data_IF_907862730830
#
_entry.id   IF_907862730830
#
_cell.length_a   1.000
_cell.length_b   1.000
_cell.length_c   1.000
_cell.angle_alpha   90.00
_cell.angle_beta   90.00
_cell.angle_gamma   90.00
#
_symmetry.space_group_name_H-M   'P 1'
#
loop_
_entity.id
_entity.type
_entity.pdbx_description
1 polymer ?
#
# COMPACT_ATOMS: atom_id res chain seq x y z
N UNK A 1 -44.58 37.28 26.05
CA UNK A 1 -44.88 35.90 25.06
C UNK A 1 -43.45 35.14 25.47
N UNK A 2 -43.22 34.56 26.13
CA UNK A 2 -42.12 34.05 26.38
C UNK A 2 -41.83 32.40 25.77
N UNK A 3 -41.08 31.94 24.38
CA UNK A 3 -40.90 30.61 24.03
C UNK A 3 -40.16 30.04 23.93
N UNK A 4 -40.16 29.08 25.31
CA UNK A 4 -38.89 28.43 26.11
C UNK A 4 -38.67 27.45 25.05
N UNK A 5 -37.72 27.19 24.58
CA UNK A 5 -36.52 25.76 23.99
C UNK A 5 -36.21 24.92 24.64
N UNK A 6 -37.51 23.64 24.94
CA UNK A 6 -36.95 22.55 25.33
C UNK A 6 -36.03 21.90 24.55
N UNK A 7 -34.78 21.51 24.90
CA UNK A 7 -33.64 20.77 24.47
C UNK A 7 -33.78 19.32 25.10
N UNK A 8 -34.53 18.07 24.54
CA UNK A 8 -34.45 17.01 25.15
C UNK A 8 -33.43 16.73 25.60
N UNK A 9 -32.87 16.23 26.54
CA UNK A 9 -31.43 15.60 27.63
C UNK A 9 -31.16 14.32 26.54
N UNK A 10 -32.23 13.55 26.11
CA UNK A 10 -32.08 12.59 26.01
C UNK A 10 -31.22 12.92 24.40
N UNK A 11 -31.56 13.95 23.25
CA UNK A 11 -30.58 13.44 21.73
C UNK A 11 -29.01 14.34 22.49
N UNK A 12 -28.82 14.69 23.50
CA UNK A 12 -27.31 15.43 24.29
C UNK A 12 -26.56 13.95 24.37
N UNK A 13 -27.16 12.74 24.96
CA UNK A 13 -26.43 11.78 25.37
C UNK A 13 -26.11 11.17 23.74
N UNK A 14 -27.18 10.62 22.88
CA UNK A 14 -27.33 9.73 21.73
C UNK A 14 -25.46 10.77 20.72
N UNK A 15 -25.50 12.36 20.94
CA UNK A 15 -23.91 12.57 19.94
C UNK A 15 -23.12 12.50 20.79
N UNK A 16 -22.81 12.57 22.61
CA UNK A 16 -21.94 12.17 23.45
C UNK A 16 -21.78 10.76 23.23
N UNK A 17 -22.67 9.89 23.07
CA UNK A 17 -22.38 8.19 22.52
C UNK A 17 -21.59 8.05 21.20
N UNK A 18 -22.11 9.22 20.47
CA UNK A 18 -21.81 9.17 18.48
C UNK A 18 -20.23 9.26 18.35
N UNK A 19 -19.61 10.37 19.66
CA UNK A 19 -18.35 11.25 19.82
C UNK A 19 -17.14 10.29 20.55
N UNK A 20 -17.79 9.32 21.65
CA UNK A 20 -17.31 8.36 22.32
C UNK A 20 -16.76 7.29 21.30
N UNK A 21 -17.64 6.50 20.18
CA UNK A 21 -17.27 5.86 19.83
C UNK A 21 -16.61 6.05 18.14
N UNK A 22 -17.00 7.13 17.74
CA UNK A 22 -15.70 7.03 16.43
C UNK A 22 -14.29 7.78 17.52
N UNK A 23 -13.62 7.53 18.78
CA UNK A 23 -12.41 7.53 19.22
C UNK A 23 -11.69 6.35 19.34
N UNK A 24 -12.15 5.33 19.23
CA UNK A 24 -11.75 4.07 19.54
C UNK A 24 -11.44 3.15 18.47
N UNK A 25 -12.04 3.83 16.91
CA UNK A 25 -11.92 2.87 15.36
C UNK A 25 -10.55 3.66 15.14
N UNK A 26 -9.84 4.03 15.65
CA UNK A 26 -8.61 4.48 14.55
C UNK A 26 -7.58 4.14 15.46
N UNK A 27 -7.07 2.68 15.32
CA UNK A 27 -5.79 1.74 15.78
C UNK A 27 -5.00 2.29 14.51
N UNK A 28 -3.97 3.12 14.23
CA UNK A 28 -2.99 3.32 13.56
C UNK A 28 -2.35 1.78 12.28
N UNK A 29 -2.84 1.63 11.27
CA UNK A 29 -2.01 0.35 10.67
C UNK A 29 -0.79 0.91 10.63
N UNK A 30 0.09 0.67 11.12
CA UNK A 30 1.94 0.85 11.89
C UNK A 30 2.40 0.29 10.56
N UNK A 31 1.34 -0.33 9.19
CA UNK A 31 2.60 -0.60 7.87
C UNK A 31 3.13 0.03 7.40
N UNK A 32 2.98 0.89 7.23
CA UNK A 32 3.65 2.37 6.07
C UNK A 32 3.60 3.58 7.25
N UNK A 33 4.35 3.67 8.80
CA UNK A 33 4.59 4.38 9.17
C UNK A 33 6.17 4.93 9.22
N UNK A 34 6.92 6.08 8.47
CA UNK A 34 8.01 6.78 8.47
C UNK A 34 8.46 7.52 10.14
N UNK A 35 7.52 7.41 10.81
CA UNK A 35 8.02 7.55 11.74
C UNK A 35 9.17 7.31 12.27
N UNK A 36 10.37 7.88 13.05
CA UNK A 36 11.18 7.06 13.77
C UNK A 36 10.57 6.31 15.18
N UNK A 37 10.92 5.17 15.55
CA UNK A 37 10.82 4.52 16.53
C UNK A 37 11.23 5.55 17.82
N UNK A 38 10.02 5.31 18.94
CA UNK A 38 10.68 5.92 20.26
C UNK A 38 10.89 4.42 21.04
N UNK A 39 11.68 4.88 22.29
CA UNK A 39 11.51 3.88 23.76
C UNK A 39 10.28 3.19 23.41
N UNK A 40 10.46 2.17 23.81
CA UNK A 40 8.98 0.75 24.29
C UNK A 40 9.53 0.19 25.25
N UNK A 41 8.17 -0.01 25.94
CA UNK A 41 8.68 -0.88 27.10
C UNK A 41 8.14 -2.01 27.07
N UNK A 42 8.17 -3.30 27.18
CA UNK A 42 7.37 -4.56 27.48
C UNK A 42 7.31 -5.01 28.70
N UNK A 43 6.51 -5.82 29.10
CA UNK A 43 6.46 -6.36 30.33
C UNK A 43 5.77 -7.97 29.99
N UNK A 44 6.91 -8.79 31.06
CA UNK A 44 6.19 -9.90 30.67
C UNK A 44 5.11 -10.55 31.47
N UNK A 45 3.97 -12.00 30.99
CA UNK A 45 3.31 -12.03 31.43
C UNK A 45 2.40 -12.26 32.90
N UNK A 46 3.90 -12.64 33.50
CA UNK A 46 3.50 -12.12 35.18
C UNK A 46 3.58 -10.62 35.49
N UNK A 47 4.08 -9.66 34.72
CA UNK A 47 4.17 -8.66 35.39
C UNK A 47 5.98 -8.69 36.05
N UNK A 48 6.29 -9.78 36.14
CA UNK A 48 7.74 -9.23 37.30
C UNK A 48 8.90 -9.03 36.70
N UNK A 49 8.82 -9.32 35.23
CA UNK A 49 10.43 -8.96 34.57
C UNK A 49 9.69 -7.35 33.64
N UNK A 50 10.03 -6.45 33.23
CA UNK A 50 10.37 -5.53 31.92
C UNK A 50 11.41 -5.62 31.04
N UNK A 51 11.40 -5.35 29.99
CA UNK A 51 12.61 -4.74 28.94
C UNK A 51 12.08 -3.51 28.02
N UNK A 52 13.10 -2.38 28.56
CA UNK A 52 13.01 -1.09 27.67
C UNK A 52 14.12 -1.72 26.78
N UNK A 53 13.30 -1.33 25.25
CA UNK A 53 13.98 -0.96 24.20
C UNK A 53 14.29 0.51 23.46
N UNK A 54 15.39 0.64 23.34
CA UNK A 54 15.76 2.13 23.28
C UNK A 54 16.51 2.06 22.06
N UNK A 55 15.57 2.55 20.93
CA UNK A 55 16.24 2.52 19.71
C UNK A 55 17.96 3.14 19.05
N UNK A 56 18.25 2.77 18.11
CA UNK A 56 19.38 3.59 17.97
C UNK A 56 19.00 4.78 17.19
N UNK A 57 20.20 5.70 17.50
CA UNK A 57 20.02 6.91 16.94
C UNK A 57 20.17 7.27 15.55
N UNK A 58 19.22 7.89 15.00
CA UNK A 58 18.33 8.14 14.01
C UNK A 58 18.45 9.29 13.31
N UNK A 59 19.26 9.97 12.51
CA UNK A 59 18.66 11.54 11.60
C UNK A 59 17.75 11.96 11.33
N UNK A 60 17.47 10.77 10.32
CA UNK A 60 15.85 10.84 9.61
C UNK A 60 15.46 9.70 9.20
N UNK A 61 14.39 9.60 8.81
CA UNK A 61 13.71 8.30 7.66
C UNK A 61 13.99 8.40 6.36
N UNK A 62 14.23 9.81 6.21
CA UNK A 62 14.33 9.87 4.68
C UNK A 62 16.07 9.66 4.51
N UNK A 63 17.15 9.85 5.32
CA UNK A 63 18.34 9.51 5.34
C UNK A 63 18.71 8.70 5.30
N UNK A 64 18.42 7.66 6.20
CA UNK A 64 18.47 5.86 6.22
C UNK A 64 18.02 5.12 5.41
N UNK A 65 16.83 5.94 4.22
CA UNK A 65 16.39 5.03 3.13
C UNK A 65 17.46 5.45 2.28
N UNK A 66 18.03 6.99 1.85
CA UNK A 66 18.91 7.17 0.87
C UNK A 66 20.77 6.27 1.48
N UNK A 67 20.71 6.12 2.64
CA UNK A 67 22.24 5.29 2.98
C UNK A 67 21.93 4.02 2.41
N UNK A 68 21.13 3.18 2.91
CA UNK A 68 20.35 2.24 2.53
C UNK A 68 20.54 1.91 1.00
N UNK A 69 19.85 2.85 0.02
CA UNK A 69 19.87 2.75 -1.24
C UNK A 69 21.70 2.96 -1.95
N UNK A 70 22.48 3.72 -1.00
CA UNK A 70 24.08 4.14 -1.01
C UNK A 70 25.01 2.83 -0.84
N UNK A 71 24.27 1.41 0.11
CA UNK A 71 24.89 0.47 0.66
C UNK A 71 25.46 0.98 2.02
N UNK A 72 25.49 1.92 2.20
CA UNK A 72 26.38 2.10 3.51
C UNK A 72 26.02 1.56 5.04
N UNK A 73 27.23 1.44 5.63
CA UNK A 73 27.26 0.31 6.84
C UNK A 73 26.25 1.00 8.10
N UNK A 74 26.44 1.96 7.95
CA UNK A 74 24.95 2.46 9.02
C UNK A 74 24.05 3.47 9.04
N UNK A 75 23.49 3.18 7.91
CA UNK A 75 22.40 4.06 7.39
C UNK A 75 21.64 5.12 8.39
N UNK A 76 21.57 6.19 8.25
CA UNK A 76 21.13 7.48 9.13
C UNK A 76 21.65 7.34 10.30
N UNK A 77 22.31 6.58 10.62
CA UNK A 77 23.33 7.24 11.75
C UNK A 77 24.14 8.35 11.88
N UNK A 78 23.41 9.69 12.83
CA UNK A 78 24.03 10.82 13.15
C UNK A 78 25.99 10.64 13.73
N UNK A 79 26.78 11.38 12.70
CA UNK A 79 27.85 11.18 13.15
C UNK A 79 28.69 11.64 14.97
N UNK A 80 27.45 12.42 15.27
CA UNK A 80 27.40 12.48 16.57
C UNK A 80 26.14 11.63 17.75
N UNK A 81 25.87 10.41 17.24
CA UNK A 81 25.33 9.28 17.76
C UNK A 81 25.46 8.87 19.08
N UNK A 82 25.06 9.11 19.81
CA UNK A 82 24.83 8.77 21.57
C UNK A 82 24.59 7.14 21.77
N UNK A 83 23.62 6.51 21.15
CA UNK A 83 23.09 5.38 20.29
C UNK A 83 23.69 4.49 19.34
N UNK A 84 25.09 3.95 19.34
CA UNK A 84 25.11 3.19 17.94
C UNK A 84 24.20 1.85 17.49
N UNK A 85 23.90 1.23 18.55
CA UNK A 85 22.89 0.30 18.70
C UNK A 85 21.71 0.45 19.22
N UNK A 86 20.51 -0.45 18.86
CA UNK A 86 19.51 -0.54 19.47
C UNK A 86 19.65 -1.33 20.87
N UNK A 87 19.51 -0.61 21.71
CA UNK A 87 19.81 -1.46 23.54
C UNK A 87 18.62 -1.79 24.01
N UNK A 88 18.74 -2.92 24.26
CA UNK A 88 17.38 -3.60 25.14
C UNK A 88 18.00 -3.94 26.85
N UNK A 89 17.09 -3.23 27.81
CA UNK A 89 17.67 -2.77 28.88
C UNK A 89 16.24 -3.52 29.87
N UNK A 90 16.54 -4.93 30.67
CA UNK A 90 15.85 -5.90 31.26
C UNK A 90 16.51 -5.65 32.74
N UNK A 91 14.94 -5.36 33.74
CA UNK A 91 14.41 -5.14 34.83
C UNK A 91 13.99 -6.31 35.20
N UNK A 92 13.97 -6.39 36.45
CA UNK A 92 13.30 -7.47 37.66
C UNK A 92 12.47 -6.39 38.81
N UNK A 93 10.91 -7.20 38.84
CA UNK A 93 10.42 -6.47 40.37
C UNK A 93 11.47 -7.28 41.59
N UNK A 94 11.69 -6.27 42.37
CA UNK A 94 11.83 -6.87 43.71
C UNK A 94 11.09 -7.22 44.69
N UNK A 95 11.32 -7.46 45.85
CA UNK A 95 10.60 -8.02 46.74
C UNK A 95 9.45 -6.83 47.22
N UNK A 96 9.89 -5.52 46.89
CA UNK A 96 9.26 -4.35 47.79
C UNK A 96 8.38 -3.80 46.27
N UNK A 97 8.58 -4.54 44.76
CA UNK A 97 7.62 -3.89 44.18
C UNK A 97 8.70 -2.88 43.03
N UNK A 98 9.95 -2.49 43.61
CA UNK A 98 10.70 -1.68 42.71
C UNK A 98 11.55 -1.98 41.79
N UNK A 99 11.79 -1.60 40.32
CA UNK A 99 12.63 -2.17 39.17
C UNK A 99 13.78 -1.79 39.04
N UNK A 100 14.57 -3.05 39.41
CA UNK A 100 15.92 -3.06 39.21
C UNK A 100 17.02 -3.88 38.16
N UNK A 101 17.27 -3.06 37.21
CA UNK A 101 18.66 -3.81 36.56
C UNK A 101 19.01 -4.97 36.60
N UNK A 102 18.34 -5.78 35.81
CA UNK A 102 19.07 -6.97 36.21
C UNK A 102 20.32 -7.44 34.64
N UNK A 103 20.01 -6.85 33.49
CA UNK A 103 20.92 -6.96 32.72
C UNK A 103 20.33 -5.96 31.26
N UNK A 104 21.43 -6.20 30.23
CA UNK A 104 21.62 -5.42 29.15
C UNK A 104 21.76 -5.65 27.51
N UNK A 105 21.70 -5.49 26.68
CA UNK A 105 21.86 -6.39 25.82
C UNK A 105 22.01 -5.18 24.72
N UNK A 106 22.76 -5.33 23.72
CA UNK A 106 22.52 -4.64 22.00
C UNK A 106 21.93 -5.58 21.40
N UNK A 107 20.89 -4.76 20.69
CA UNK A 107 20.24 -5.57 19.48
C UNK A 107 20.42 -5.69 18.07
N UNK A 108 20.46 -6.57 17.46
CA UNK A 108 20.74 -7.07 16.09
C UNK A 108 19.65 -6.37 14.86
N UNK A 109 18.64 -5.71 15.78
CA UNK A 109 17.95 -4.90 14.99
C UNK A 109 18.19 -3.93 14.60
N UNK A 110 18.15 -2.78 13.27
CA UNK A 110 19.17 -2.25 12.50
C UNK A 110 18.71 -0.85 13.52
N UNK A 111 17.45 -0.72 13.80
CA UNK A 111 17.19 0.92 14.42
C UNK A 111 16.67 0.44 15.31
N UNK A 112 15.34 -0.34 15.69
CA UNK A 112 14.70 -1.17 16.57
C UNK A 112 13.84 -2.20 16.36
N UNK A 113 13.37 -3.31 16.94
CA UNK A 113 12.40 -4.17 16.86
C UNK A 113 11.17 -3.28 16.85
N UNK A 114 9.94 -4.25 15.98
CA UNK A 114 8.63 -3.87 16.01
C UNK A 114 7.96 -4.16 17.98
N UNK A 115 8.45 -5.64 17.77
CA UNK A 115 7.90 -6.05 19.34
C UNK A 115 8.69 -6.82 19.99
N UNK A 116 8.74 -6.96 21.66
CA UNK A 116 9.40 -8.21 22.49
C UNK A 116 9.14 -9.00 23.24
N UNK A 117 9.35 -9.89 23.58
CA UNK A 117 8.66 -10.76 25.00
C UNK A 117 9.71 -11.16 25.64
N UNK A 118 9.16 -11.01 26.85
CA UNK A 118 10.46 -11.42 28.15
C UNK A 118 9.92 -12.34 28.80
N UNK A 119 10.54 -13.14 29.16
CA UNK A 119 10.16 -14.57 30.43
C UNK A 119 10.29 -14.10 31.23
N UNK A 120 9.51 -14.73 32.52
CA UNK A 120 8.95 -14.11 33.91
C UNK A 120 10.20 -13.84 34.55
N UNK A 121 11.27 -14.76 34.51
CA UNK A 121 12.59 -15.19 35.31
C UNK A 121 13.50 -13.87 34.73
N UNK A 122 13.17 -13.26 33.58
CA UNK A 122 14.39 -12.31 33.17
C UNK A 122 15.36 -12.87 32.20
N UNK A 123 15.57 -13.95 31.87
CA UNK A 123 16.69 -14.74 31.43
C UNK A 123 16.57 -14.54 30.19
N UNK A 124 15.51 -14.94 29.34
CA UNK A 124 15.34 -14.73 28.09
C UNK A 124 14.64 -14.09 27.25
N UNK A 125 14.72 -12.99 26.51
CA UNK A 125 14.41 -11.83 25.27
C UNK A 125 14.26 -12.54 24.08
N UNK A 126 13.12 -11.95 23.48
CA UNK A 126 12.85 -12.18 22.02
C UNK A 126 12.48 -11.15 21.34
N UNK A 127 12.81 -10.49 20.53
CA UNK A 127 12.54 -9.63 19.41
C UNK A 127 12.21 -10.05 18.16
N UNK A 128 10.81 -9.29 17.89
CA UNK A 128 10.32 -9.18 16.54
C UNK A 128 10.26 -8.33 15.21
N UNK A 129 10.96 -8.35 14.04
CA UNK A 129 11.23 -7.60 13.33
C UNK A 129 11.72 -6.39 13.02
N UNK A 130 11.86 -5.61 12.09
CA UNK A 130 12.33 -4.43 12.06
C UNK A 130 11.55 -3.06 11.95
N UNK A 131 11.78 -2.27 12.57
CA UNK A 131 11.12 -0.85 12.56
C UNK A 131 10.92 -0.82 10.73
N UNK A 132 11.32 -0.76 9.93
CA UNK A 132 11.01 -0.25 8.39
C UNK A 132 10.77 -1.80 7.67
N UNK A 133 10.75 -2.97 8.19
CA UNK A 133 10.70 -4.13 7.24
C UNK A 133 9.85 -5.44 8.32
N UNK A 134 8.81 -5.54 8.55
CA UNK A 134 8.11 -6.50 9.10
C UNK A 134 8.22 -7.62 8.10
N UNK A 135 8.52 -9.17 8.87
CA UNK A 135 8.56 -10.06 7.92
C UNK A 135 9.75 -10.44 7.17
N UNK A 136 10.49 -9.92 7.10
CA UNK A 136 11.39 -9.47 6.01
C UNK A 136 13.22 -9.43 7.10
N UNK A 137 13.65 -10.13 6.50
CA UNK A 137 15.47 -9.87 6.74
C UNK A 137 15.92 -11.20 7.56
N UNK A 138 17.31 -11.15 8.46
CA UNK A 138 17.62 -12.21 9.06
C UNK A 138 16.97 -11.85 11.16
N UNK A 139 16.54 -10.33 11.02
CA UNK A 139 16.43 -10.03 12.51
C UNK A 139 15.11 -10.34 12.64
N UNK A 140 14.08 -11.34 11.73
CA UNK A 140 12.62 -11.17 12.02
C UNK A 140 12.41 -11.82 13.36
N UNK A 141 13.25 -13.24 13.75
CA UNK A 141 12.98 -13.05 15.20
C UNK A 141 14.44 -13.48 15.70
N UNK A 142 14.92 -12.61 16.66
CA UNK A 142 15.63 -12.98 17.68
C UNK A 142 15.90 -13.03 18.74
N UNK A 143 16.43 -13.97 19.19
CA UNK A 143 16.74 -14.77 20.71
C UNK A 143 17.78 -13.89 21.46
N UNK A 144 17.88 -13.45 22.66
CA UNK A 144 18.58 -13.62 23.77
C UNK A 144 18.81 -14.02 25.07
N UNK A 145 19.97 -13.98 25.53
CA UNK A 145 20.42 -15.06 26.96
C UNK A 145 21.12 -14.07 27.90
N UNK A 146 20.18 -14.08 28.89
CA UNK A 146 21.44 -13.18 30.18
C UNK A 146 22.66 -14.03 29.68
N UNK A 147 23.87 -13.55 30.46
CA UNK A 147 24.99 -14.06 30.54
C UNK A 147 25.52 -14.84 29.05
N UNK A 148 24.70 -15.00 27.97
CA UNK A 148 25.17 -15.60 26.59
C UNK A 148 24.77 -14.30 25.55
N UNK A 149 24.34 -13.33 25.79
CA UNK A 149 23.73 -11.82 24.91
C UNK A 149 23.13 -12.75 23.61
N UNK A 150 23.35 -12.63 22.59
CA UNK A 150 22.57 -13.45 21.22
C UNK A 150 23.10 -15.02 20.78
N UNK A 151 21.97 -15.54 20.99
CA UNK A 151 21.48 -16.93 20.88
C UNK A 151 21.12 -16.89 19.24
N UNK A 152 20.57 -16.82 18.36
CA UNK A 152 20.51 -16.62 16.80
C UNK A 152 19.36 -15.84 16.80
N UNK A 153 19.59 -15.52 15.30
CA UNK A 153 18.11 -14.87 14.69
C UNK A 153 17.41 -15.90 13.27
N UNK A 154 16.48 -15.78 13.25
CA UNK A 154 15.62 -16.46 12.06
C UNK A 154 14.92 -15.09 10.94
N UNK A 155 15.32 -15.57 9.97
CA UNK A 155 14.35 -15.10 8.73
C UNK A 155 13.21 -15.83 9.23
N UNK A 156 11.84 -15.82 8.38
CA UNK A 156 10.85 -16.48 7.76
C UNK A 156 11.22 -17.53 6.95
N UNK A 157 12.64 -17.47 5.88
CA UNK A 157 12.67 -18.15 4.74
C UNK A 157 13.37 -19.30 5.40
N UNK A 158 13.94 -19.59 7.15
CA UNK A 158 14.63 -20.34 7.13
C UNK A 158 13.45 -21.54 7.64
N UNK A 159 12.36 -21.31 8.06
CA UNK A 159 11.20 -22.38 8.48
C UNK A 159 9.67 -22.32 7.65
N UNK A 160 9.81 -21.41 6.92
CA UNK A 160 8.49 -21.33 6.04
C UNK A 160 8.72 -21.49 4.62
N UNK A 161 8.12 -22.33 3.13
CA UNK A 161 8.70 -22.35 2.01
C UNK A 161 8.48 -21.32 1.38
N UNK A 162 9.12 -21.12 0.34
CA UNK A 162 8.96 -19.80 -0.53
C UNK A 162 7.25 -19.44 -1.34
N UNK A 163 6.26 -20.45 -1.42
CA UNK A 163 5.70 -20.44 -1.55
C UNK A 163 4.50 -19.92 -1.06
N UNK A 164 4.54 -20.50 0.55
CA UNK A 164 4.21 -20.26 1.59
C UNK A 164 4.55 -18.61 2.04
N UNK A 165 5.19 -18.14 1.81
CA UNK A 165 6.02 -16.29 2.12
C UNK A 165 5.40 -15.66 0.70
N UNK A 166 5.55 -16.13 -0.42
CA UNK A 166 4.42 -15.62 -1.46
C UNK A 166 3.31 -15.37 -1.41
N UNK A 167 2.46 -16.09 -0.75
CA UNK A 167 0.69 -16.10 -0.61
C UNK A 167 0.56 -15.57 0.87
N UNK A 168 1.24 -14.86 1.71
CA UNK A 168 1.54 -14.16 2.89
C UNK A 168 0.83 -12.52 2.27
N UNK A 169 -0.16 -11.91 2.77
CA UNK A 169 -0.47 -10.91 2.70
C UNK A 169 0.79 -9.79 2.86
N UNK A 170 0.79 -8.81 1.56
CA UNK A 170 2.02 -8.42 2.01
C UNK A 170 1.91 -6.95 1.45
N UNK A 171 2.95 -6.14 1.59
CA UNK A 171 3.09 -4.64 1.13
C UNK A 171 4.26 -4.53 0.92
N UNK A 172 5.15 -3.64 0.37
CA UNK A 172 6.09 -2.96 -0.30
C UNK A 172 7.42 -3.13 1.27
N UNK A 173 6.98 -2.85 2.16
CA UNK A 173 7.71 -2.72 3.22
C UNK A 173 7.33 -3.62 4.79
N UNK A 174 5.56 -4.57 4.27
CA UNK A 174 5.58 -5.31 5.23
C UNK A 174 4.98 -6.56 5.08
N UNK A 175 5.25 -7.78 5.57
CA UNK A 175 4.06 -8.86 5.02
C UNK A 175 3.47 -9.75 6.72
N UNK A 176 2.15 -10.15 5.89
CA UNK A 176 1.69 -9.82 7.24
C UNK A 176 1.67 -11.76 7.83
N UNK A 177 3.09 -11.74 8.55
CA UNK A 177 3.20 -13.28 8.45
C UNK A 177 2.77 -14.17 10.04
N UNK A 178 2.37 -12.60 11.30
CA UNK A 178 2.06 -13.27 12.53
C UNK A 178 0.82 -13.23 12.91
N UNK A 179 -0.07 -13.71 13.74
CA UNK A 179 -1.26 -12.90 14.62
C UNK A 179 -0.76 -13.13 16.20
N UNK A 180 -1.55 -12.37 16.88
CA UNK A 180 -1.21 -11.84 18.15
C UNK A 180 0.05 -11.92 18.74
N UNK A 181 0.08 -12.26 20.36
CA UNK A 181 1.60 -11.95 20.88
C UNK A 181 1.88 -13.24 20.65
N UNK A 182 3.35 -13.47 20.56
CA UNK A 182 3.70 -15.04 21.05
C UNK A 182 3.63 -15.18 22.28
N UNK A 183 3.75 -16.33 23.04
CA UNK A 183 3.54 -16.97 24.30
C UNK A 183 4.60 -17.65 24.93
N UNK A 184 5.61 -17.64 26.23
CA UNK A 184 6.14 -18.15 26.66
C UNK A 184 5.80 -19.39 27.14
N UNK A 185 6.42 -20.60 26.83
CA UNK A 185 6.30 -22.19 27.27
C UNK A 185 7.60 -22.27 28.77
N UNK A 186 7.19 -23.36 29.02
CA UNK A 186 8.62 -24.06 29.89
C UNK A 186 9.87 -24.12 29.16
N UNK A 187 9.74 -24.18 27.75
CA UNK A 187 10.58 -24.80 27.08
C UNK A 187 11.14 -23.86 25.87
N UNK A 188 10.68 -23.34 25.26
CA UNK A 188 10.23 -22.14 24.50
C UNK A 188 9.01 -21.23 24.11
N UNK A 189 8.61 -20.61 23.08
CA UNK A 189 7.82 -19.80 23.12
C UNK A 189 6.99 -20.30 21.36
N UNK A 190 5.78 -19.67 21.97
CA UNK A 190 4.45 -20.17 20.86
C UNK A 190 4.15 -18.86 20.21
N UNK A 191 4.28 -19.26 18.78
CA UNK A 191 3.84 -17.80 18.20
C UNK A 191 2.60 -18.11 16.93
N UNK A 192 1.44 -18.05 16.60
CA UNK A 192 0.49 -18.05 15.61
C UNK A 192 0.93 -17.70 14.13
N UNK A 193 1.28 -18.32 13.15
CA UNK A 193 1.56 -18.09 11.94
C UNK A 193 0.30 -17.52 10.97
N UNK A 194 -0.07 -16.89 10.12
CA UNK A 194 -1.07 -16.69 9.54
C UNK A 194 -0.91 -17.66 8.46
N UNK A 195 -2.20 -18.14 8.18
CA UNK A 195 -2.50 -19.58 7.25
C UNK A 195 -2.91 -18.80 5.98
N UNK A 196 -2.67 -18.49 4.82
CA UNK A 196 -2.72 -17.72 3.84
C UNK A 196 -4.36 -18.15 3.34
N UNK A 197 -5.07 -17.42 2.91
CA UNK A 197 -6.39 -17.86 2.23
C UNK A 197 -6.88 -17.25 1.18
N UNK A 198 -7.68 -17.48 0.37
CA UNK A 198 -8.24 -16.98 -1.16
C UNK A 198 -8.78 -15.71 -0.49
N UNK A 199 -9.57 -15.63 -0.22
CA UNK A 199 -10.65 -14.76 0.14
C UNK A 199 -10.57 -13.93 1.31
N UNK A 200 -9.21 -13.41 1.82
CA UNK A 200 -9.11 -12.86 3.06
C UNK A 200 -9.31 -11.32 2.71
N UNK A 201 -10.02 -10.67 2.10
CA UNK A 201 -10.24 -9.53 1.48
C UNK A 201 -11.52 -9.20 2.83
N UNK A 202 -10.98 -8.28 3.56
CA UNK A 202 -11.81 -7.86 4.65
C UNK A 202 -12.23 -8.24 5.65
N UNK A 203 -12.06 -9.42 6.39
CA UNK A 203 -12.69 -9.57 7.50
C UNK A 203 -11.19 -10.56 8.38
N UNK A 204 -10.84 -9.65 9.10
CA UNK A 204 -9.28 -10.20 9.73
C UNK A 204 -10.02 -10.82 10.63
N UNK A 205 -10.60 -11.31 11.29
CA UNK A 205 -11.47 -11.66 12.48
C UNK A 205 -11.03 -13.59 11.75
N UNK A 206 -11.10 -14.01 10.72
CA UNK A 206 -11.57 -14.92 10.23
C UNK A 206 -10.15 -15.46 9.98
N UNK A 207 -9.04 -15.08 9.83
CA UNK A 207 -7.70 -15.64 9.42
C UNK A 207 -7.40 -16.40 10.25
N UNK A 208 -7.04 -17.75 9.51
CA UNK A 208 -6.51 -19.12 10.25
C UNK A 208 -5.10 -18.92 10.42
N UNK A 209 -4.63 -19.53 11.47
CA UNK A 209 -3.64 -19.41 11.82
C UNK A 209 -2.80 -21.17 12.29
N UNK A 210 -1.50 -21.19 12.16
CA UNK A 210 -0.88 -22.59 12.30
C UNK A 210 0.28 -22.14 13.92
N UNK A 211 -0.12 -22.79 14.70
CA UNK A 211 1.27 -22.77 15.95
C UNK A 211 2.41 -23.22 15.54
N UNK A 212 3.43 -22.31 15.92
CA UNK A 212 4.78 -22.92 16.12
C UNK A 212 5.16 -22.90 17.29
N UNK A 213 5.88 -23.57 17.68
CA UNK A 213 7.06 -23.38 18.90
C UNK A 213 8.40 -23.27 18.59
N UNK A 214 9.01 -22.47 18.78
CA UNK A 214 10.46 -22.24 19.24
C UNK A 214 11.29 -22.30 19.90
N UNK A 215 11.77 -23.17 20.23
CA UNK A 215 13.19 -23.28 21.48
C UNK A 215 14.08 -22.21 21.84
N UNK A 216 14.29 -21.58 22.99
CA UNK A 216 14.90 -20.85 23.01
C UNK A 216 16.33 -21.09 23.31
N UNK A 217 16.50 -22.44 23.93
CA UNK A 217 18.48 -22.29 23.23
C UNK A 217 18.99 -22.83 22.44
N UNK A 218 18.21 -23.78 21.31
CA UNK A 218 18.70 -24.31 20.15
C UNK A 218 18.03 -23.38 18.70
N UNK A 219 16.95 -22.63 19.16
CA UNK A 219 16.44 -22.17 17.89
C UNK A 219 15.45 -23.04 17.18
N UNK A 220 15.34 -24.83 17.59
CA UNK A 220 14.27 -25.39 16.83
C UNK A 220 13.08 -25.19 16.63
N UNK A 221 12.72 -24.81 15.13
CA UNK A 221 10.97 -24.12 14.97
C UNK A 221 10.35 -25.23 14.72
N UNK A 222 9.32 -26.18 15.34
CA UNK A 222 8.43 -27.39 15.36
C UNK A 222 6.80 -26.57 15.10
N UNK A 223 6.10 -27.29 14.58
CA UNK A 223 4.85 -27.18 14.47
C UNK A 223 4.01 -27.97 15.48
N UNK A 224 3.23 -27.45 16.21
CA UNK A 224 2.07 -27.80 17.17
C UNK A 224 1.21 -28.80 16.69
N UNK A 225 0.84 -29.37 15.50
CA UNK A 225 0.13 -29.69 14.69
C UNK A 225 0.47 -29.87 13.36
N UNK A 226 0.66 -31.10 13.13
CA UNK A 226 1.16 -31.46 11.84
C UNK A 226 -0.15 -31.19 10.62
N UNK A 227 -1.15 -31.47 10.74
CA UNK A 227 -2.57 -31.34 10.45
C UNK A 227 -2.95 -30.37 9.76
N UNK A 228 -2.74 -29.05 11.24
CA UNK A 228 -3.01 -28.22 10.31
C UNK A 228 -2.01 -27.39 9.88
N UNK A 229 -0.61 -27.63 10.02
CA UNK A 229 0.12 -27.42 8.92
C UNK A 229 0.04 -27.87 7.50
N UNK A 230 -0.02 -29.25 6.90
CA UNK A 230 -0.86 -29.90 5.72
C UNK A 230 -1.50 -28.91 4.93
N UNK A 231 -3.09 -28.38 5.85
CA UNK A 231 -4.20 -27.61 5.98
C UNK A 231 -3.48 -26.82 5.33
N UNK A 232 -2.90 -25.86 5.76
CA UNK A 232 -2.08 -24.20 5.76
C UNK A 232 -1.14 -24.20 4.69
N UNK A 233 -0.33 -24.96 4.38
CA UNK A 233 0.49 -25.62 3.01
C UNK A 233 -0.05 -25.83 1.62
N UNK A 234 -1.36 -26.08 1.54
CA UNK A 234 -2.35 -26.57 0.43
C UNK A 234 -2.98 -25.44 0.62
N UNK A 235 -3.56 -24.62 1.48
CA UNK A 235 -4.25 -22.99 1.51
C UNK A 235 -3.14 -22.04 0.70
N UNK A 236 -1.63 -22.13 1.10
CA UNK A 236 -0.40 -21.31 0.43
C UNK A 236 -0.56 -21.54 -0.75
N UNK A 237 -0.68 -22.77 -1.63
CA UNK A 237 -0.60 -23.54 -2.73
C UNK A 237 -2.00 -22.93 -3.45
N UNK A 238 -2.61 -23.04 -2.91
CA UNK A 238 -4.17 -22.72 -3.66
C UNK A 238 -4.11 -20.87 -3.99
N UNK A 239 -4.01 -20.12 -3.12
CA UNK A 239 -3.34 -18.85 -3.09
C UNK A 239 -2.09 -18.54 -4.53
N UNK A 240 -1.12 -19.35 -4.24
CA UNK A 240 -0.05 -18.75 -5.71
C UNK A 240 -0.76 -19.11 -6.56
N UNK A 241 -1.33 -20.28 -6.82
CA UNK A 241 -2.26 -20.63 -8.11
C UNK A 241 -2.97 -19.63 -8.19
N UNK A 242 -4.03 -19.31 -7.55
CA UNK A 242 -4.87 -17.76 -7.88
C UNK A 242 -3.97 -16.39 -8.50
N UNK A 243 -2.79 -16.41 -7.80
CA UNK A 243 -1.85 -15.71 -8.11
C UNK A 243 -1.73 -15.80 -9.74
N UNK A 244 -0.88 -16.68 -10.08
CA UNK A 244 -0.80 -17.35 -11.18
C UNK A 244 -1.64 -17.06 -12.14
N UNK A 245 -2.70 -17.39 -11.56
CA UNK A 245 -3.80 -17.10 -12.37
C UNK A 245 -4.24 -15.97 -13.05
N UNK A 246 -4.46 -15.29 -12.23
CA UNK A 246 -4.67 -13.91 -12.39
C UNK A 246 -3.42 -13.14 -13.18
N UNK A 247 -2.08 -13.49 -12.76
CA UNK A 247 -1.32 -12.93 -13.97
C UNK A 247 -1.15 -13.39 -15.35
N UNK A 248 -1.50 -14.52 -15.32
CA UNK A 248 -1.20 -15.08 -16.82
C UNK A 248 -2.73 -14.52 -17.39
N UNK A 249 -4.04 -14.18 -16.71
CA UNK A 249 -5.05 -13.48 -17.27
C UNK A 249 -4.84 -11.89 -17.68
N UNK A 250 -3.85 -11.26 -16.72
CA UNK A 250 -3.59 -10.20 -17.09
C UNK A 250 -2.72 -9.80 -18.21
N UNK A 251 -1.60 -11.14 -18.53
CA UNK A 251 -0.69 -10.52 -20.08
C UNK A 251 -1.83 -10.93 -20.86
N UNK A 252 -2.56 -12.22 -21.08
CA UNK A 252 -3.21 -12.51 -21.87
C UNK A 252 -4.18 -11.12 -22.38
N UNK A 253 -4.65 -10.32 -21.42
CA UNK A 253 -5.52 -9.23 -21.58
C UNK A 253 -4.79 -8.03 -22.22
N UNK A 254 -3.41 -7.94 -22.10
CA UNK A 254 -2.57 -7.04 -22.46
C UNK A 254 -1.74 -7.17 -23.78
N UNK A 255 -1.94 -8.75 -24.24
CA UNK A 255 -1.38 -9.13 -25.35
C UNK A 255 -2.91 -9.20 -26.50
N UNK A 256 -3.67 -9.28 -25.71
CA UNK A 256 -5.01 -9.27 -26.92
C UNK A 256 -5.35 -7.60 -27.04
N UNK A 257 -6.03 -7.12 -28.52
CA UNK A 257 -6.14 -6.78 -29.00
C UNK A 257 -7.73 -5.99 -27.76
N UNK A 258 -7.23 -4.45 -27.43
CA UNK A 258 -8.22 -4.06 -27.28
C UNK A 258 -9.90 -3.52 -28.01
N UNK A 259 -10.69 -4.13 -27.12
CA UNK A 259 -12.29 -4.03 -27.96
C UNK A 259 -12.88 -3.27 -27.24
N UNK A 260 -14.00 -2.26 -27.67
CA UNK A 260 -15.17 -2.29 -26.86
C UNK A 260 -16.31 -2.87 -27.09
N UNK A 261 -17.08 -4.26 -26.04
CA UNK A 261 -17.58 -4.99 -25.82
C UNK A 261 -19.22 -4.46 -25.49
N UNK A 262 -19.86 -4.48 -26.37
CA UNK A 262 -21.08 -3.50 -26.36
C UNK A 262 -22.33 -4.50 -25.40
N UNK A 263 -23.17 -4.47 -24.76
CA UNK A 263 -23.61 -2.95 -24.11
C UNK A 263 -22.67 -2.88 -22.69
N UNK A 264 -21.82 -1.32 -22.56
CA UNK A 264 -21.01 -1.05 -21.46
C UNK A 264 -21.76 0.16 -20.59
N UNK A 265 -21.21 -0.72 -19.32
CA UNK A 265 -21.63 0.13 -18.40
C UNK A 265 -20.81 1.60 -18.33
N UNK A 266 -20.65 2.45 -17.45
CA UNK A 266 -20.15 3.71 -16.60
C UNK A 266 -18.63 3.07 -16.50
N UNK A 267 -19.09 1.80 -15.95
CA UNK A 267 -17.32 1.30 -15.44
C UNK A 267 -16.57 1.10 -16.49
N UNK A 268 -17.28 0.20 -17.44
CA UNK A 268 -16.41 -0.35 -18.70
C UNK A 268 -15.96 1.10 -19.77
N UNK A 269 -16.39 1.93 -20.07
CA UNK A 269 -16.16 3.07 -20.47
C UNK A 269 -14.95 3.70 -19.71
N UNK A 270 -14.79 4.05 -18.58
CA UNK A 270 -13.97 4.68 -17.70
C UNK A 270 -13.02 3.36 -18.32
N UNK A 271 -12.76 2.17 -18.00
CA UNK A 271 -11.69 1.44 -18.21
C UNK A 271 -11.00 1.44 -19.53
N UNK A 272 -11.94 1.04 -20.61
CA UNK A 272 -12.19 1.55 -21.80
C UNK A 272 -10.44 2.38 -22.31
N UNK A 273 -10.78 3.76 -21.93
CA UNK A 273 -10.61 5.15 -22.48
C UNK A 273 -9.13 4.83 -21.34
N UNK A 274 -9.02 4.01 -20.49
CA UNK A 274 -7.46 4.52 -19.65
C UNK A 274 -6.43 3.33 -20.51
N UNK A 275 -7.09 1.89 -20.62
CA UNK A 275 -6.98 1.03 -21.76
C UNK A 275 -6.23 1.20 -22.73
N UNK A 276 -6.95 2.83 -23.86
CA UNK A 276 -6.73 2.96 -25.05
C UNK A 276 -5.48 3.96 -24.55
N UNK A 277 -5.79 4.81 -23.78
CA UNK A 277 -4.82 6.01 -23.48
C UNK A 277 -3.20 5.42 -23.06
N UNK A 278 -3.06 4.22 -21.78
CA UNK A 278 -1.99 3.50 -22.38
C UNK A 278 -1.64 2.65 -23.63
N UNK A 279 -2.45 2.30 -24.59
CA UNK A 279 -1.49 1.86 -25.55
C UNK A 279 -1.81 2.69 -26.87
N UNK A 280 -1.80 3.73 -26.71
CA UNK A 280 -2.10 4.62 -27.58
C UNK A 280 -0.97 6.25 -27.51
N UNK A 281 -1.04 6.23 -26.03
CA UNK A 281 -0.60 7.79 -25.71
C UNK A 281 0.74 7.71 -24.80
N UNK A 282 0.18 7.41 -23.82
CA UNK A 282 1.02 7.34 -22.85
C UNK A 282 1.44 6.03 -22.09
N UNK A 283 2.35 5.43 -22.13
CA UNK A 283 2.20 3.76 -21.56
C UNK A 283 2.01 3.54 -19.98
N UNK A 284 2.86 4.67 -19.06
CA UNK A 284 3.01 4.84 -17.98
C UNK A 284 1.91 6.12 -16.97
N UNK A 285 1.19 6.69 -17.91
CA UNK A 285 0.54 8.18 -17.13
C UNK A 285 -0.84 7.77 -17.48
N UNK A 286 -1.57 8.64 -16.39
CA UNK A 286 -2.70 8.01 -16.52
C UNK A 286 -3.75 9.63 -16.88
N UNK A 287 -4.24 9.73 -18.07
CA UNK A 287 -5.64 10.52 -17.64
C UNK A 287 -6.44 10.77 -17.29
N UNK A 288 -7.25 11.91 -17.06
CA UNK A 288 -8.35 12.08 -16.44
C UNK A 288 -9.39 11.62 -17.51
N UNK A 289 -10.22 10.75 -16.90
CA UNK A 289 -12.01 9.77 -17.74
C UNK A 289 -13.04 10.50 -17.61
N UNK A 290 -13.49 10.81 -18.48
CA UNK A 290 -15.02 11.71 -18.27
C UNK A 290 -15.60 10.66 -19.44
N UNK A 291 -16.93 10.40 -18.77
CA UNK A 291 -17.85 9.45 -19.55
C UNK A 291 -19.13 10.31 -19.77
N UNK A 292 -19.36 10.77 -20.86
CA UNK A 292 -20.58 11.62 -21.66
C UNK A 292 -22.01 10.51 -21.09
N UNK A 293 -22.61 10.76 -20.23
CA UNK A 293 -24.10 9.99 -19.92
C UNK A 293 -24.27 10.28 -21.22
N UNK A 294 -25.75 9.17 -21.81
CA UNK A 294 -27.22 9.57 -22.50
C UNK A 294 -27.84 10.97 -21.71
N UNK A 295 -28.85 11.36 -22.67
CA UNK A 295 -29.21 12.50 -22.42
C UNK A 295 -30.45 12.38 -21.61
N UNK A 296 -31.12 10.68 -21.50
CA UNK A 296 -32.06 10.65 -20.61
C UNK A 296 -31.78 10.13 -19.26
N UNK A 297 -30.80 9.91 -19.29
CA UNK A 297 -29.93 9.44 -18.05
C UNK A 297 -30.37 10.60 -16.77
N UNK A 298 -30.93 10.92 -15.55
CA UNK A 298 -30.82 11.66 -14.28
C UNK A 298 -29.45 12.49 -14.28
N UNK A 299 -28.45 12.20 -14.19
CA UNK A 299 -27.15 12.95 -14.30
C UNK A 299 -26.29 13.31 -15.23
N UNK A 300 -27.38 13.43 -16.58
CA UNK A 300 -26.96 14.20 -18.01
C UNK A 300 -26.18 15.25 -17.80
N UNK A 301 -26.92 15.98 -17.07
CA UNK A 301 -25.79 17.48 -16.84
C UNK A 301 -24.72 17.84 -16.10
N UNK A 302 -25.16 16.59 -15.29
CA UNK A 302 -23.49 16.65 -14.06
C UNK A 302 -22.82 16.42 -14.96
N UNK A 303 -22.86 15.33 -15.93
CA UNK A 303 -21.73 14.95 -16.65
C UNK A 303 -21.14 15.92 -17.45
N UNK A 304 -22.00 16.80 -18.68
CA UNK A 304 -22.25 17.68 -19.41
C UNK A 304 -20.84 18.70 -18.48
N UNK A 305 -21.22 18.61 -17.10
CA UNK A 305 -20.51 19.83 -16.56
C UNK A 305 -19.21 19.67 -15.77
N UNK A 306 -18.94 18.39 -15.81
CA UNK A 306 -17.75 17.67 -15.41
C UNK A 306 -16.49 17.97 -16.70
N UNK A 307 -17.26 17.40 -17.97
CA UNK A 307 -16.28 17.65 -19.20
C UNK A 307 -16.33 18.95 -19.45
N UNK A 308 -16.97 20.07 -19.04
CA UNK A 308 -16.93 21.57 -19.30
C UNK A 308 -15.34 22.05 -18.18
N UNK A 309 -15.85 21.49 -17.36
CA UNK A 309 -14.71 21.94 -16.28
C UNK A 309 -13.30 21.51 -16.42
N UNK A 310 -13.17 20.19 -16.99
CA UNK A 310 -11.66 19.88 -17.34
C UNK A 310 -11.13 20.98 -18.75
N UNK A 311 -12.01 21.13 -19.70
CA UNK A 311 -11.58 22.04 -20.33
C UNK A 311 -11.48 23.43 -19.86
N UNK A 312 -12.34 23.39 -19.32
CA UNK A 312 -11.48 25.75 -18.01
C UNK A 312 -10.62 25.06 -17.71
N UNK A 313 -10.03 23.98 -16.74
CA UNK A 313 -8.81 23.61 -16.55
C UNK A 313 -7.60 23.81 -17.74
N UNK A 314 -7.82 23.49 -18.77
CA UNK A 314 -6.83 23.55 -19.27
C UNK A 314 -6.36 25.49 -20.18
N UNK A 315 -7.88 25.75 -19.78
CA UNK A 315 -7.23 27.59 -20.00
C UNK A 315 -6.90 27.71 -18.95
N UNK A 316 -6.75 27.61 -17.58
CA UNK A 316 -6.49 27.95 -16.38
C UNK A 316 -4.98 27.87 -16.46
N UNK A 317 -4.35 25.99 -16.64
CA UNK A 317 -3.44 26.13 -16.78
C UNK A 317 -2.15 26.40 -18.07
N UNK A 318 -2.78 26.79 -18.55
CA UNK A 318 -2.01 28.15 -19.34
C UNK A 318 -1.02 29.21 -19.09
N UNK A 319 -1.36 29.86 -17.74
CA UNK A 319 -0.88 30.69 -17.23
C UNK A 319 0.00 30.37 -15.75
N UNK A 320 -0.15 29.02 -15.38
CA UNK A 320 1.09 28.14 -14.79
C UNK A 320 2.62 27.92 -15.49
N UNK A 321 3.84 28.04 -14.60
CA UNK A 321 5.19 28.03 -15.06
C UNK A 321 5.63 26.85 -15.30
N UNK A 322 4.70 25.52 -14.69
CA UNK A 322 5.25 24.51 -14.83
C UNK A 322 4.56 24.12 -15.65
N UNK A 323 5.10 23.62 -16.74
CA UNK A 323 4.63 22.61 -18.11
C UNK A 323 4.16 20.85 -18.11
N UNK A 324 3.25 21.04 -17.02
CA UNK A 324 2.39 19.94 -17.10
C UNK A 324 1.39 19.94 -17.72
N UNK A 325 0.80 19.14 -18.69
CA UNK A 325 -0.06 19.08 -19.90
C UNK A 325 -1.24 18.19 -18.49
N UNK A 326 -2.69 19.03 -19.46
CA UNK A 326 -3.92 18.48 -19.04
C UNK A 326 -4.05 17.65 -19.40
N UNK A 327 -4.29 16.04 -19.12
CA UNK A 327 -4.82 15.00 -20.04
C UNK A 327 -5.80 14.57 -19.42
N UNK A 328 -6.82 13.81 -21.11
CA UNK A 328 -8.14 13.67 -20.90
C UNK A 328 -8.47 12.78 -21.87
N UNK A 329 -9.24 11.97 -21.12
CA UNK A 329 -10.16 10.82 -22.24
C UNK A 329 -11.41 10.69 -22.06
N UNK A 330 -12.42 11.36 -23.00
CA UNK A 330 -13.98 11.43 -23.40
C UNK A 330 -14.18 10.36 -24.06
N UNK A 331 -15.64 9.36 -23.66
CA UNK A 331 -15.94 8.46 -24.27
C UNK A 331 -17.85 9.08 -24.18
N UNK A 332 -18.57 8.70 -24.79
CA UNK A 332 -19.83 8.13 -24.64
C UNK A 332 -20.79 7.09 -25.56
N UNK A 333 -21.83 6.43 -24.83
CA UNK A 333 -22.86 5.95 -25.75
C UNK A 333 -23.36 6.68 -26.95
N UNK A 334 -23.73 7.55 -26.36
CA UNK A 334 -24.33 8.63 -27.20
C UNK A 334 -23.16 9.43 -27.77
N UNK A 335 -22.68 8.85 -29.31
CA UNK A 335 -22.13 9.29 -30.61
C UNK A 335 -22.32 10.79 -30.85
N UNK A 336 -23.58 11.49 -31.22
CA UNK A 336 -23.98 12.27 -31.51
C UNK A 336 -24.11 13.54 -30.81
N UNK A 337 -24.34 13.56 -29.77
CA UNK A 337 -24.51 14.37 -28.52
C UNK A 337 -23.26 14.38 -28.18
N UNK A 338 -22.19 13.70 -28.11
CA UNK A 338 -20.89 13.95 -27.28
C UNK A 338 -19.95 14.87 -28.53
N UNK A 339 -20.24 14.75 -29.69
CA UNK A 339 -19.86 15.35 -31.50
C UNK A 339 -20.08 16.80 -30.74
N UNK A 340 -22.03 16.78 -30.49
CA UNK A 340 -22.18 18.54 -30.53
C UNK A 340 -21.71 18.82 -29.40
N UNK A 341 -21.28 18.06 -27.74
CA UNK A 341 -21.13 19.04 -26.93
C UNK A 341 -19.83 19.28 -27.09
N UNK A 342 -19.05 18.71 -27.54
CA UNK A 342 -17.48 18.55 -27.91
C UNK A 342 -17.52 19.90 -28.68
N UNK A 343 -17.79 19.76 -30.00
CA UNK A 343 -18.03 20.93 -31.19
C UNK A 343 -18.62 22.58 -30.40
N UNK A 344 -19.42 22.57 -29.23
CA UNK A 344 -19.35 23.55 -28.74
C UNK A 344 -18.57 23.89 -28.14
N UNK A 345 -18.19 23.32 -27.42
CA UNK A 345 -16.48 23.98 -26.15
C UNK A 345 -15.78 24.11 -27.29
N UNK A 346 -15.36 23.57 -28.21
CA UNK A 346 -14.51 24.05 -28.96
C UNK A 346 -14.81 25.69 -29.80
N UNK A 347 -16.62 25.92 -30.40
CA UNK A 347 -16.76 27.01 -30.35
C UNK A 347 -16.69 28.32 -29.75
N UNK A 348 -16.41 28.30 -28.29
CA UNK A 348 -16.49 28.90 -27.39
C UNK A 348 -14.99 29.47 -27.22
N UNK A 349 -13.97 28.48 -27.51
CA UNK A 349 -12.64 28.68 -27.13
C UNK A 349 -12.19 29.56 -28.10
N UNK A 350 -11.03 30.19 -27.27
CA UNK A 350 -10.52 31.24 -28.04
C UNK A 350 -9.08 30.66 -29.17
N UNK A 351 -8.29 31.11 -29.65
CA UNK A 351 -7.19 30.21 -30.27
C UNK A 351 -6.20 30.22 -29.61
N UNK A 352 -5.66 28.82 -28.92
CA UNK A 352 -4.73 28.42 -28.43
C UNK A 352 -4.97 27.99 -27.07
N UNK A 353 -6.07 28.58 -26.51
CA UNK A 353 -6.96 27.90 -25.54
C UNK A 353 -6.60 26.43 -24.63
N UNK A 354 -6.21 25.79 -25.77
CA UNK A 354 -6.28 24.45 -25.27
C UNK A 354 -4.70 23.57 -25.40
N UNK A 355 -3.59 24.46 -25.78
CA UNK A 355 -2.44 24.27 -26.25
C UNK A 355 -1.40 23.46 -25.58
N UNK A 356 -1.77 23.10 -23.75
CA UNK A 356 -1.58 22.56 -23.01
C UNK A 356 -2.82 21.25 -22.57
N UNK A 357 -3.56 21.08 -23.48
CA UNK A 357 -4.22 20.24 -23.37
C UNK A 357 -3.91 18.74 -24.82
N UNK A 358 -3.65 17.36 -24.10
CA UNK A 358 -4.12 16.37 -24.71
C UNK A 358 -5.11 15.39 -24.20
N UNK A 359 -5.77 15.48 -25.28
CA UNK A 359 -7.14 14.53 -24.89
C UNK A 359 -7.15 13.28 -26.24
N UNK A 360 -7.75 12.32 -25.70
CA UNK A 360 -8.45 10.95 -26.17
C UNK A 360 -9.71 11.14 -26.08
N UNK A 361 -10.33 10.83 -27.28
CA UNK A 361 -11.43 11.27 -27.46
C UNK A 361 -12.02 9.61 -28.45
N UNK A 362 -12.56 9.27 -27.79
CA UNK A 362 -13.34 7.53 -28.07
C UNK A 362 -14.81 7.89 -28.73
N UNK A 363 -14.52 8.40 -30.14
CA UNK A 363 -15.91 8.52 -31.08
C UNK A 363 -15.91 7.33 -32.49
N UNK A 364 -16.69 7.23 -32.95
CA UNK A 364 -16.68 6.45 -34.59
C UNK A 364 -16.21 7.64 -35.13
N UNK A 365 -15.66 6.32 -36.18
CA UNK A 365 -14.32 7.27 -37.15
C UNK A 365 -15.70 7.89 -38.23
N UNK A 366 -16.76 7.90 -38.29
CA UNK A 366 -17.50 9.00 -39.26
C UNK A 366 -17.69 10.36 -38.44
N UNK A 367 -17.83 10.44 -37.39
CA UNK A 367 -17.72 11.93 -36.52
C UNK A 367 -16.42 12.47 -36.78
N UNK A 368 -15.53 11.83 -36.20
CA UNK A 368 -13.95 12.19 -36.02
C UNK A 368 -13.58 13.53 -37.02
N UNK A 369 -13.92 13.17 -38.46
CA UNK A 369 -12.76 14.52 -39.58
C UNK A 369 -13.76 15.78 -38.78
N UNK A 370 -15.44 15.82 -38.77
CA UNK A 370 -15.96 16.98 -37.65
C UNK A 370 -15.66 17.44 -36.57
N UNK A 371 -14.98 16.58 -35.67
CA UNK A 371 -15.00 16.92 -34.75
C UNK A 371 -13.76 17.67 -34.31
N UNK A 372 -12.31 17.20 -35.41
CA UNK A 372 -10.82 17.57 -34.97
C UNK A 372 -10.77 19.10 -36.17
N UNK A 373 -12.37 19.40 -36.96
CA UNK A 373 -12.30 19.87 -37.50
C UNK A 373 -12.48 21.36 -36.90
N UNK A 374 -13.47 21.16 -36.03
CA UNK A 374 -14.13 22.16 -34.72
C UNK A 374 -12.88 22.80 -34.02
N UNK A 375 -11.68 21.79 -33.49
CA UNK A 375 -11.05 22.04 -32.26
C UNK A 375 -9.48 22.71 -32.88
N UNK A 376 -9.51 22.48 -34.21
CA UNK A 376 -8.26 22.99 -35.17
C UNK A 376 -7.78 24.42 -34.54
N UNK A 377 -8.43 25.36 -34.24
CA UNK A 377 -8.05 26.31 -33.89
C UNK A 377 -7.66 26.50 -32.29
N UNK A 378 -7.84 25.85 -31.10
CA UNK A 378 -7.89 25.33 -30.04
C UNK A 378 -6.21 25.31 -29.54
N UNK A 379 -5.16 24.61 -30.69
CA UNK A 379 -4.20 23.71 -30.81
C UNK A 379 -3.99 23.02 -29.51
N UNK A 380 -5.06 22.05 -29.42
CA UNK A 380 -5.09 20.91 -28.35
C UNK A 380 -5.07 19.62 -29.38
N UNK A 381 -3.63 18.96 -28.39
CA UNK A 381 -3.35 17.66 -29.06
C UNK A 381 -4.59 16.37 -28.91
N UNK A 382 -5.22 16.53 -29.96
CA UNK A 382 -6.38 15.31 -30.12
C UNK A 382 -5.93 13.98 -30.36
N UNK A 383 -5.82 12.74 -29.75
CA UNK A 383 -5.92 11.48 -29.79
C UNK A 383 -7.48 10.88 -30.51
N UNK A 384 -7.42 10.03 -31.30
CA UNK A 384 -8.61 9.37 -31.77
C UNK A 384 -8.57 7.75 -31.58
N UNK A 385 -9.65 6.98 -30.70
CA UNK A 385 -10.17 5.94 -31.11
C UNK A 385 -11.83 5.63 -31.30
N UNK A 386 -11.25 4.76 -32.66
CA UNK A 386 -13.13 4.22 -33.17
C UNK A 386 -13.41 3.23 -31.66
N UNK A 387 -14.29 3.17 -31.04
CA UNK A 387 -14.80 2.09 -30.57
C UNK A 387 -15.30 0.87 -31.11
N UNK A 388 -15.62 0.96 -32.63
CA UNK A 388 -15.83 0.15 -33.34
C UNK A 388 -14.33 -0.74 -34.01
N UNK A 389 -13.20 -0.31 -33.23
CA UNK A 389 -12.02 -0.68 -34.20
C UNK A 389 -11.36 -1.24 -32.98
N UNK A 390 -10.28 -2.34 -32.92
CA UNK A 390 -9.07 -2.66 -32.33
C UNK A 390 -7.95 -2.19 -32.38
N UNK A 391 -8.10 -1.88 -30.96
CA UNK A 391 -6.26 -1.21 -30.49
C UNK A 391 -5.72 -2.15 -30.48
N UNK A 392 -4.41 -2.51 -30.92
CA UNK A 392 -3.62 -3.22 -31.03
C UNK A 392 -2.82 -3.62 -29.42
N UNK A 393 -2.32 -4.34 -28.46
CA UNK A 393 -1.37 -3.98 -28.21
C UNK A 393 0.19 -2.85 -27.56
N UNK A 394 0.48 -2.27 -26.95
CA UNK A 394 1.55 -1.43 -27.13
C UNK A 394 2.48 -2.03 -27.07
N UNK A 395 4.05 -2.36 -27.89
CA UNK A 395 5.04 -2.73 -27.65
C UNK A 395 5.86 -2.23 -26.43
N UNK A 396 5.49 -0.24 -26.51
CA UNK A 396 6.49 0.36 -25.11
C UNK A 396 5.82 -0.33 -23.88
N UNK A 397 3.95 -0.62 -23.92
CA UNK A 397 3.40 -0.92 -22.61
C UNK A 397 3.85 -2.27 -22.19
N UNK A 398 4.11 -3.48 -23.18
CA UNK A 398 4.50 -4.18 -23.14
C UNK A 398 5.83 -4.44 -22.17
N UNK A 399 6.82 -3.79 -22.73
CA UNK A 399 8.02 -3.45 -22.25
C UNK A 399 8.00 -2.97 -21.24
N UNK A 400 7.52 -1.84 -20.63
CA UNK A 400 7.44 -1.75 -19.25
C UNK A 400 6.77 -2.09 -18.51
N UNK A 401 5.46 -3.20 -18.52
CA UNK A 401 4.79 -4.25 -17.91
C UNK A 401 5.76 -5.76 -18.02
N UNK A 402 6.70 -6.41 -18.60
CA UNK A 402 6.74 -7.38 -18.57
C UNK A 402 8.47 -7.37 -18.43
N UNK A 403 9.59 -6.18 -18.55
CA UNK A 403 11.03 -5.60 -18.55
C UNK A 403 10.85 -4.77 -17.78
N UNK A 404 10.99 -4.38 -17.08
CA UNK A 404 10.78 -3.10 -15.99
C UNK A 404 12.31 -3.25 -15.86
N UNK A 405 12.99 -2.08 -16.53
CA UNK A 405 14.64 -1.74 -16.53
C UNK A 405 14.81 -1.56 -14.47
N UNK A 406 15.13 -2.80 -13.74
CA UNK A 406 15.49 -2.05 -12.57
C UNK A 406 15.93 -0.97 -12.04
N UNK A 407 16.31 -0.03 -12.83
CA UNK A 407 16.90 1.42 -12.67
C UNK A 407 15.74 2.36 -13.15
N UNK A 408 15.06 1.88 -13.92
CA UNK A 408 13.53 2.86 -14.17
C UNK A 408 12.73 2.71 -13.25
N UNK A 409 12.88 1.84 -12.32
CA UNK A 409 11.54 1.74 -11.10
C UNK A 409 12.17 1.95 -9.74
N UNK A 410 13.05 2.84 -9.96
CA UNK A 410 13.25 4.14 -9.16
C UNK A 410 12.45 5.15 -8.84
N UNK A 411 11.57 4.28 -7.89
CA UNK A 411 10.52 5.24 -7.37
C UNK A 411 11.12 6.48 -6.71
N UNK A 412 12.52 6.35 -6.26
CA UNK A 412 12.97 7.04 -5.53
C UNK A 412 14.20 8.22 -6.45
N UNK A 413 13.91 7.96 -7.27
CA UNK A 413 14.64 8.88 -8.58
C UNK A 413 14.90 10.06 -8.24
N UNK A 414 13.38 10.57 -7.66
CA UNK A 414 13.13 12.30 -7.14
C UNK A 414 14.18 12.75 -6.32
N UNK A 415 14.96 11.37 -5.59
CA UNK A 415 15.31 12.01 -4.50
C UNK A 415 16.82 12.19 -4.71
N UNK A 416 17.27 11.53 -5.86
CA UNK A 416 18.37 12.01 -5.61
C UNK A 416 19.04 13.27 -6.66
N UNK A 417 18.00 14.31 -6.87
CA UNK A 417 17.98 15.88 -6.43
C UNK A 417 17.59 16.38 -5.74
N UNK A 418 17.15 15.88 -3.97
CA UNK A 418 17.25 16.59 -3.18
C UNK A 418 18.96 16.70 -2.49
#
# INVERSE_FOLDING_TARGET
MQRGLSFSFAQSIQYLCFFLFSAIASQPVLADSWAPPGQAVFESDSGAARVTIIPRDLSSPLEYFRDKLDERKDPGLPPDASIVRALAVIEMKDGSGNWLTNWEVDLVNEVAPVTAILSDDGQYLVTFDNWHSVGYGPATIVRYKRGKGLLGAHDLESFLPPYYLQALPRSVSSRSWKKGDPVFDHEGFKLAIISPVLDSRGDHSKVKTVEFKIDLDSGYVSKSDTDAWIDAMLSALAVQKSQLDWEANRIEAELAPLIAKYPMTERDWHHYMREAWFRMIEPDDISATKHLRPVDHADYQKSVQWIKDEFAEMVEGKNETDWIYTELSIASSDQQNLLKLLSAIAADANPGDFRWGRALIVIEGQYWHQLKAAFKHTDIKLHFADPKKAIPSSPQRLKILFNPDPREDDEFDFLKDL
#
